data_IF_696026571855
#
_entry.id   IF_696026571855
#
_cell.length_a   1.000
_cell.length_b   1.000
_cell.length_c   1.000
_cell.angle_alpha   90.00
_cell.angle_beta   90.00
_cell.angle_gamma   90.00
#
_symmetry.space_group_name_H-M   'P 1'
#
loop_
_entity.id
_entity.type
_entity.pdbx_description
1 polymer ?
#
# COMPACT_ATOMS: atom_id res chain seq x y z
N UNK A 1 22.73 -67.60 -11.22
CA UNK A 1 21.34 -67.78 -10.21
C UNK A 1 21.41 -66.95 -9.17
N UNK A 2 20.84 -65.58 -9.19
CA UNK A 2 19.95 -64.88 -7.98
C UNK A 2 18.79 -65.52 -7.41
N UNK A 3 19.62 -65.79 -5.72
CA UNK A 3 18.26 -66.24 -5.04
C UNK A 3 17.99 -65.17 -4.26
N UNK A 4 16.88 -64.43 -4.03
CA UNK A 4 16.00 -63.52 -3.47
C UNK A 4 16.19 -63.74 -1.81
N UNK A 5 16.05 -63.38 -0.68
CA UNK A 5 15.64 -63.47 0.21
C UNK A 5 14.94 -62.44 1.12
N UNK A 6 13.29 -62.80 1.15
CA UNK A 6 12.23 -61.35 1.56
C UNK A 6 12.53 -60.99 2.87
N UNK A 7 12.76 -60.01 3.76
CA UNK A 7 12.35 -60.24 5.12
C UNK A 7 11.47 -58.23 5.16
N UNK A 8 10.51 -59.13 5.66
CA UNK A 8 9.25 -58.06 5.90
C UNK A 8 9.67 -57.79 7.95
N UNK A 9 9.94 -56.39 7.64
CA UNK A 9 9.91 -55.63 8.84
C UNK A 9 8.89 -54.72 9.30
N UNK A 10 7.66 -55.12 9.71
CA UNK A 10 6.76 -54.07 9.87
C UNK A 10 6.87 -53.72 11.30
N UNK A 11 7.18 -52.21 11.72
CA UNK A 11 6.37 -51.50 12.92
C UNK A 11 7.23 -51.10 13.17
N UNK A 12 6.65 -49.68 13.01
CA UNK A 12 7.20 -47.89 13.89
C UNK A 12 6.55 -46.88 12.97
N UNK A 13 5.07 -46.99 12.45
CA UNK A 13 4.84 -45.89 12.20
C UNK A 13 4.72 -44.53 13.17
N UNK A 14 6.01 -43.61 13.08
CA UNK A 14 5.79 -42.65 12.55
C UNK A 14 4.97 -41.73 11.76
N UNK A 15 3.45 -41.94 11.19
CA UNK A 15 3.06 -40.82 10.33
C UNK A 15 3.97 -39.39 10.52
N UNK A 16 5.01 -39.46 9.00
CA UNK A 16 4.79 -37.76 9.05
C UNK A 16 3.27 -37.41 8.54
N UNK A 17 2.76 -36.75 9.61
CA UNK A 17 1.09 -35.92 9.40
C UNK A 17 1.86 -34.52 8.12
N UNK A 18 2.09 -35.37 7.29
CA UNK A 18 1.66 -34.11 6.41
C UNK A 18 0.28 -32.95 6.68
N UNK A 19 0.85 -32.48 7.35
CA UNK A 19 0.39 -31.65 8.08
C UNK A 19 -0.71 -30.81 6.45
N UNK A 20 -1.39 -31.13 6.35
CA UNK A 20 -1.95 -30.35 4.68
C UNK A 20 -1.99 -29.48 4.96
N UNK A 21 -1.89 -28.21 4.08
CA UNK A 21 -1.70 -26.68 4.40
C UNK A 21 -3.25 -26.38 4.79
N UNK A 22 -2.98 -25.56 5.72
CA UNK A 22 -3.99 -24.89 6.72
C UNK A 22 -4.50 -24.36 5.62
N UNK A 23 -4.66 -24.26 4.06
CA UNK A 23 -5.18 -23.37 3.26
C UNK A 23 -6.46 -23.38 2.59
N UNK A 24 -6.59 -24.62 2.71
CA UNK A 24 -8.19 -25.23 2.61
C UNK A 24 -9.70 -24.94 3.28
N UNK A 25 -9.04 -23.93 4.36
CA UNK A 25 -10.50 -24.44 4.94
C UNK A 25 -11.21 -23.45 5.11
N UNK A 26 -11.08 -22.41 4.49
CA UNK A 26 -12.20 -21.42 4.03
C UNK A 26 -12.55 -21.48 2.64
N UNK A 27 -14.14 -21.76 2.46
CA UNK A 27 -14.73 -21.79 1.17
C UNK A 27 -15.30 -20.39 0.46
N UNK A 28 -15.62 -19.57 1.12
CA UNK A 28 -15.32 -17.72 1.23
C UNK A 28 -14.23 -17.34 -0.24
N UNK A 29 -14.29 -17.21 -0.78
CA UNK A 29 -12.79 -16.56 -1.58
C UNK A 29 -12.23 -15.56 -0.98
N UNK A 30 -13.21 -14.73 -0.33
CA UNK A 30 -12.58 -13.39 0.25
C UNK A 30 -12.38 -13.84 1.36
N UNK A 31 -12.63 -14.80 2.27
CA UNK A 31 -11.85 -14.57 3.57
C UNK A 31 -10.62 -15.59 3.19
N UNK A 32 -10.90 -16.85 2.43
CA UNK A 32 -9.53 -17.14 1.65
C UNK A 32 -8.52 -16.27 1.73
N UNK A 33 -8.56 -14.79 0.43
CA UNK A 33 -7.97 -14.09 -0.09
C UNK A 33 -7.34 -13.45 1.78
N UNK A 34 -8.14 -12.93 2.31
CA UNK A 34 -7.63 -12.34 4.15
C UNK A 34 -6.85 -13.23 4.96
N UNK A 35 -6.92 -14.58 4.89
CA UNK A 35 -6.44 -15.73 5.39
C UNK A 35 -5.04 -16.22 4.69
N UNK A 36 -5.02 -16.45 2.92
CA UNK A 36 -3.58 -16.10 2.53
C UNK A 36 -2.78 -14.97 2.71
N UNK A 37 -2.87 -13.70 2.60
CA UNK A 37 -2.31 -12.65 3.25
C UNK A 37 -1.85 -12.50 4.60
N UNK A 38 -2.07 -12.90 5.79
CA UNK A 38 -2.23 -13.08 7.13
C UNK A 38 -0.94 -14.27 7.29
N UNK A 39 -1.34 -15.17 6.42
CA UNK A 39 -0.16 -16.46 6.41
C UNK A 39 0.95 -15.44 6.06
N UNK A 40 0.92 -14.76 4.75
CA UNK A 40 2.22 -14.46 4.45
C UNK A 40 3.10 -13.48 5.34
N UNK A 41 2.52 -12.82 6.21
CA UNK A 41 3.22 -12.68 7.42
C UNK A 41 3.68 -13.28 8.24
N UNK A 42 2.37 -14.11 8.99
CA UNK A 42 2.54 -14.53 10.06
C UNK A 42 2.87 -16.03 10.09
N UNK A 43 2.36 -16.82 9.20
CA UNK A 43 3.04 -18.53 8.99
C UNK A 43 2.96 -18.64 7.71
N UNK A 44 4.25 -18.37 6.86
CA UNK A 44 4.98 -18.40 5.36
C UNK A 44 4.46 -19.34 5.08
N UNK A 45 5.28 -20.27 5.88
CA UNK A 45 5.41 -21.57 5.90
C UNK A 45 3.65 -22.80 5.59
N UNK A 46 2.70 -22.02 5.85
CA UNK A 46 1.39 -22.54 4.94
C UNK A 46 1.07 -22.47 3.91
N UNK A 47 1.76 -21.15 3.45
CA UNK A 47 1.44 -20.85 2.21
C UNK A 47 2.34 -22.60 1.28
N UNK A 48 1.91 -22.62 -0.03
CA UNK A 48 2.06 -23.38 -1.13
C UNK A 48 3.85 -22.82 -1.52
N UNK A 49 4.81 -23.43 -2.04
CA UNK A 49 6.03 -22.71 -2.70
C UNK A 49 5.60 -21.93 -3.77
N UNK A 50 4.62 -22.01 -4.40
CA UNK A 50 3.95 -21.77 -5.58
C UNK A 50 3.14 -20.36 -5.64
N UNK A 51 2.50 -20.01 -4.14
CA UNK A 51 1.45 -19.26 -3.79
C UNK A 51 1.77 -17.79 -3.99
N UNK A 52 0.82 -16.96 -4.65
CA UNK A 52 0.97 -15.77 -5.23
C UNK A 52 1.13 -14.76 -4.06
N UNK A 53 0.70 -15.45 -3.28
CA UNK A 53 1.00 -14.41 -1.84
C UNK A 53 2.47 -13.92 -1.04
N UNK A 54 3.01 -14.79 -1.27
CA UNK A 54 4.45 -14.55 -0.95
C UNK A 54 5.44 -13.52 -1.21
N UNK A 55 5.65 -13.30 -0.06
CA UNK A 55 5.88 -11.32 0.15
C UNK A 55 7.89 -11.86 -0.26
N UNK A 56 7.88 -11.07 -1.61
CA UNK A 56 9.33 -10.98 -2.08
C UNK A 56 10.27 -9.83 -1.13
N UNK A 57 10.03 -9.09 -0.45
CA UNK A 57 10.27 -7.56 0.68
C UNK A 57 9.13 -7.66 1.79
N UNK A 58 9.74 -7.31 2.61
CA UNK A 58 8.82 -6.75 4.00
C UNK A 58 7.26 -5.67 3.23
N UNK A 59 6.53 -5.67 3.94
CA UNK A 59 5.54 -4.94 3.86
C UNK A 59 4.95 -4.25 5.16
N UNK A 60 4.06 -3.56 5.34
CA UNK A 60 2.93 -3.24 6.34
C UNK A 60 2.34 -4.57 6.32
N UNK A 61 2.18 -5.01 7.60
CA UNK A 61 1.29 -5.46 8.23
C UNK A 61 -0.13 -5.73 8.65
N UNK A 62 0.25 -4.11 9.04
CA UNK A 62 -1.50 -3.49 9.96
C UNK A 62 -2.53 -3.71 8.87
N UNK A 63 -3.11 -4.07 7.67
CA UNK A 63 -3.81 -4.62 6.95
C UNK A 63 -4.21 -6.22 7.05
N UNK A 64 -3.34 -6.95 7.53
CA UNK A 64 -3.55 -7.89 7.56
C UNK A 64 -3.99 -8.53 8.88
N UNK A 65 -3.72 -7.77 10.02
CA UNK A 65 -4.64 -7.82 11.04
C UNK A 65 -5.99 -7.58 11.01
N UNK A 66 -6.22 -6.32 10.33
CA UNK A 66 -7.20 -5.73 10.55
C UNK A 66 -8.50 -6.55 9.65
N UNK A 67 -7.69 -7.11 8.43
CA UNK A 67 -8.64 -7.88 7.46
C UNK A 67 -9.43 -9.26 8.27
N UNK A 68 -8.88 -9.78 8.89
CA UNK A 68 -8.85 -10.83 9.80
C UNK A 68 -9.92 -10.38 10.71
N UNK A 69 -9.28 -9.47 11.57
CA UNK A 69 -10.30 -9.09 13.06
C UNK A 69 -11.71 -8.59 12.08
N UNK A 70 -11.58 -7.88 11.36
CA UNK A 70 -12.98 -7.36 10.74
C UNK A 70 -14.01 -8.30 10.19
N UNK A 71 -13.12 -9.60 9.65
CA UNK A 71 -13.93 -11.11 9.52
C UNK A 71 -14.09 -11.82 10.45
N UNK A 72 -14.00 -12.01 11.90
CA UNK A 72 -13.44 -12.97 12.72
C UNK A 72 -14.39 -13.58 13.03
N UNK A 73 -15.76 -13.50 13.19
CA UNK A 73 -16.98 -13.77 13.41
C UNK A 73 -17.61 -14.43 11.99
N UNK A 74 -16.76 -15.05 11.16
CA UNK A 74 -16.94 -15.34 9.66
C UNK A 74 -16.13 -16.95 9.47
N UNK A 75 -14.76 -16.62 10.19
CA UNK A 75 -14.00 -17.48 9.87
C UNK A 75 -14.02 -19.13 10.44
N UNK A 76 -13.55 -19.61 9.87
CA UNK A 76 -13.34 -21.62 10.04
C UNK A 76 -13.05 -21.23 11.73
N UNK A 77 -13.55 -22.57 12.84
CA UNK A 77 -12.75 -22.86 13.63
C UNK A 77 -11.54 -22.71 14.02
N UNK A 78 -10.70 -23.86 12.65
CA UNK A 78 -9.51 -23.93 12.79
C UNK A 78 -8.60 -22.47 12.25
N UNK A 79 -9.07 -21.57 11.45
CA UNK A 79 -8.20 -20.83 11.60
C UNK A 79 -8.56 -19.50 12.44
N UNK A 80 -9.53 -19.37 13.14
CA UNK A 80 -9.20 -18.77 14.51
C UNK A 80 -8.29 -19.28 15.42
N UNK A 81 -8.18 -20.42 15.48
CA UNK A 81 -7.06 -21.07 16.77
C UNK A 81 -5.96 -21.21 15.91
N UNK A 82 -5.52 -20.91 15.21
CA UNK A 82 -4.31 -20.42 14.17
C UNK A 82 -3.63 -18.99 14.10
N UNK A 83 -4.56 -18.16 14.26
CA UNK A 83 -4.65 -16.64 14.43
C UNK A 83 -4.85 -16.10 15.92
N UNK A 84 -5.53 -17.29 16.86
CA UNK A 84 -5.63 -16.50 17.84
C UNK A 84 -4.96 -15.45 18.92
N UNK A 85 -3.88 -15.62 18.32
CA UNK A 85 -2.88 -14.66 18.89
C UNK A 85 -2.73 -13.07 18.33
N UNK A 86 -3.56 -12.64 16.89
CA UNK A 86 -4.52 -11.57 16.45
C UNK A 86 -5.53 -10.90 17.82
N UNK A 87 -5.87 -11.45 18.19
CA UNK A 87 -6.98 -10.94 19.51
C UNK A 87 -6.04 -10.82 21.05
N UNK A 88 -4.44 -10.51 20.59
CA UNK A 88 -3.95 -10.44 22.00
C UNK A 88 -4.16 -8.60 21.97
N UNK A 89 -4.34 -8.65 23.54
CA UNK A 89 -4.09 -7.01 23.33
C UNK A 89 -2.30 -6.23 23.43
N UNK A 90 -1.57 -6.34 23.96
CA UNK A 90 -0.25 -6.06 23.93
C UNK A 90 0.94 -7.34 23.99
N UNK A 91 2.16 -6.84 23.25
CA UNK A 91 2.55 -7.93 23.08
C UNK A 91 3.69 -8.30 24.56
N UNK A 92 4.58 -9.44 24.70
CA UNK A 92 5.51 -9.67 26.39
C UNK A 92 5.55 -8.31 26.96
N UNK A 93 5.76 -7.96 27.72
CA UNK A 93 6.54 -7.01 28.63
C UNK A 93 7.97 -7.10 28.38
N UNK A 94 8.60 -5.94 27.74
CA UNK A 94 9.94 -5.83 27.51
C UNK A 94 10.72 -5.52 28.98
N UNK A 95 11.98 -6.08 29.17
CA UNK A 95 12.78 -5.71 29.86
C UNK A 95 12.95 -3.71 30.14
N UNK A 96 13.21 -3.03 29.25
CA UNK A 96 12.77 -1.85 29.21
C UNK A 96 12.23 -1.03 28.70
N UNK A 97 11.62 0.26 29.42
CA UNK A 97 10.94 1.34 28.46
C UNK A 97 11.61 2.90 28.86
N UNK A 98 11.34 4.01 27.64
CA UNK A 98 11.51 4.72 28.15
C UNK A 98 10.48 5.98 27.70
N UNK A 99 9.59 6.78 28.11
CA UNK A 99 9.31 7.79 27.65
C UNK A 99 9.99 9.22 26.86
N UNK A 100 9.41 9.68 25.48
CA UNK A 100 9.93 10.77 25.20
C UNK A 100 9.32 11.68 26.23
N UNK A 101 10.53 12.82 25.54
CA UNK A 101 10.68 14.29 26.56
C UNK A 101 9.31 15.24 26.21
N UNK A 102 8.50 15.48 25.31
CA UNK A 102 7.62 15.58 25.15
C UNK A 102 6.13 14.64 25.59
N UNK A 103 6.33 13.36 26.38
CA UNK A 103 5.35 13.20 26.70
C UNK A 103 4.35 12.39 25.37
N UNK A 104 4.73 12.22 24.30
CA UNK A 104 3.46 11.78 22.95
C UNK A 104 3.75 10.11 22.88
N UNK A 105 5.38 9.60 23.13
CA UNK A 105 5.30 8.38 23.07
C UNK A 105 6.29 7.74 24.14
N UNK A 106 5.86 6.41 24.18
CA UNK A 106 6.35 5.48 25.23
C UNK A 106 7.37 3.90 24.48
N UNK A 107 8.48 4.24 24.45
CA UNK A 107 8.90 3.26 23.78
C UNK A 107 9.65 1.96 24.79
N UNK A 108 8.85 0.78 24.27
CA UNK A 108 9.28 -0.78 25.18
C UNK A 108 9.92 -1.37 24.12
N UNK A 109 11.20 -1.51 24.69
CA UNK A 109 12.46 -2.56 23.98
C UNK A 109 13.31 -3.68 24.88
N UNK A 110 14.09 -4.32 24.44
CA UNK A 110 14.93 -5.40 24.96
C UNK A 110 16.49 -5.29 24.78
N UNK A 111 17.22 -5.24 25.83
CA UNK A 111 18.60 -5.16 25.80
C UNK A 111 18.91 -6.78 25.64
N UNK A 112 18.67 -7.81 25.82
CA UNK A 112 18.56 -9.02 25.87
C UNK A 112 17.94 -9.96 24.63
N UNK A 113 18.10 -11.31 23.85
CA UNK A 113 16.97 -11.89 23.26
C UNK A 113 16.82 -11.94 21.81
N UNK A 114 16.08 -12.47 21.28
CA UNK A 114 15.43 -12.13 20.10
C UNK A 114 14.84 -10.76 20.17
N UNK A 115 14.13 -9.83 20.44
CA UNK A 115 13.75 -8.47 20.12
C UNK A 115 14.37 -7.95 20.57
N UNK A 116 16.07 -7.87 21.08
CA UNK A 116 17.11 -7.02 21.83
C UNK A 116 17.44 -6.08 20.45
N UNK A 117 17.65 -4.54 20.97
CA UNK A 117 17.93 -3.67 20.13
C UNK A 117 19.86 -3.54 20.08
N UNK A 118 20.72 -3.06 19.20
CA UNK A 118 21.92 -2.83 19.80
C UNK A 118 22.44 -2.09 20.94
N UNK A 119 23.19 -2.44 21.92
CA UNK A 119 23.61 -1.88 23.04
C UNK A 119 24.37 -0.88 23.10
N UNK A 120 24.31 0.00 21.82
CA UNK A 120 25.80 1.24 21.78
C UNK A 120 25.15 2.39 21.78
N UNK A 121 25.28 2.72 23.16
CA UNK A 121 25.09 4.19 24.23
C UNK A 121 26.65 5.31 24.02
N UNK A 122 26.31 6.00 22.36
CA UNK A 122 27.73 6.87 22.44
C UNK A 122 27.18 7.78 22.65
N UNK A 123 26.05 8.37 23.47
CA UNK A 123 25.98 9.90 24.27
C UNK A 123 26.42 9.89 25.71
N UNK A 124 26.32 8.60 25.92
CA UNK A 124 26.13 8.11 27.64
C UNK A 124 25.17 8.33 28.11
N UNK A 125 23.84 8.21 27.52
CA UNK A 125 22.67 8.82 28.23
C UNK A 125 22.00 7.53 29.13
N UNK A 126 22.73 6.37 29.03
CA UNK A 126 21.97 5.05 29.37
C UNK A 126 20.37 4.58 28.66
N UNK A 127 20.64 4.90 27.63
CA UNK A 127 19.22 4.64 26.12
C UNK A 127 20.51 4.15 25.23
N UNK A 128 20.18 3.09 24.77
CA UNK A 128 20.45 2.21 23.26
C UNK A 128 20.71 3.56 22.26
N UNK A 129 21.25 4.11 21.21
CA UNK A 129 21.31 4.81 20.42
C UNK A 129 19.91 4.65 19.66
N UNK A 130 19.85 3.50 19.26
CA UNK A 130 18.72 3.08 18.63
C UNK A 130 17.53 2.93 18.99
N UNK A 131 17.15 3.30 19.83
CA UNK A 131 15.82 4.01 21.34
C UNK A 131 15.76 5.36 21.32
N UNK A 132 16.56 5.86 20.80
CA UNK A 132 16.69 7.46 20.65
C UNK A 132 16.58 7.76 19.38
N UNK A 133 17.16 7.37 18.35
CA UNK A 133 16.65 7.14 16.89
C UNK A 133 15.41 7.36 16.51
N UNK A 134 14.41 5.92 17.79
CA UNK A 134 13.06 5.21 17.62
C UNK A 134 12.17 6.47 17.99
N UNK A 135 12.80 7.12 19.15
CA UNK A 135 12.14 8.13 19.53
C UNK A 135 12.02 9.56 18.75
N UNK A 136 12.96 10.17 18.45
CA UNK A 136 13.12 11.19 16.88
C UNK A 136 12.66 10.87 15.88
N UNK A 137 12.19 9.53 14.91
CA UNK A 137 11.41 9.12 13.91
C UNK A 137 9.92 9.40 14.37
N UNK A 138 9.52 9.05 15.49
CA UNK A 138 8.03 9.21 15.99
C UNK A 138 7.87 10.30 16.40
N UNK A 139 8.64 10.92 17.45
CA UNK A 139 8.23 12.43 17.37
C UNK A 139 8.42 14.01 16.45
N UNK A 140 9.59 13.02 15.28
CA UNK A 140 9.51 13.75 14.02
C UNK A 140 8.31 14.01 12.91
N UNK A 141 7.43 12.22 13.02
CA UNK A 141 6.59 12.15 12.12
C UNK A 141 4.89 12.63 13.68
N UNK A 142 5.25 12.90 14.49
CA UNK A 142 3.94 13.69 15.13
C UNK A 142 4.08 15.54 15.01
N UNK A 143 5.15 15.71 15.18
CA UNK A 143 5.30 17.29 14.31
C UNK A 143 4.90 17.15 12.68
N UNK A 144 5.30 16.73 12.28
CA UNK A 144 4.48 16.76 10.91
C UNK A 144 3.59 16.66 10.61
N UNK A 145 2.94 15.16 11.38
CA UNK A 145 1.34 14.93 11.04
C UNK A 145 0.15 15.18 11.78
N UNK A 146 0.86 16.14 12.89
CA UNK A 146 -0.18 16.58 14.04
C UNK A 146 -0.13 17.59 14.03
N UNK A 147 1.15 18.50 14.35
CA UNK A 147 1.42 20.06 14.46
C UNK A 147 1.51 20.87 13.26
N UNK A 148 2.07 19.96 11.99
CA UNK A 148 2.05 20.68 10.86
C UNK A 148 1.13 20.76 10.10
N UNK A 149 0.32 19.58 9.80
CA UNK A 149 -0.64 19.10 8.76
C UNK A 149 -2.05 19.09 9.42
N UNK A 150 -2.04 18.99 10.69
CA UNK A 150 -3.80 19.06 11.63
C UNK A 150 -4.52 17.96 11.48
N UNK A 151 -3.93 16.51 11.43
CA UNK A 151 -4.34 15.62 11.72
C UNK A 151 -4.88 15.25 13.48
N UNK A 152 -6.10 14.61 13.53
CA UNK A 152 -5.82 14.42 14.91
C UNK A 152 -5.03 13.76 15.87
N UNK A 153 -4.45 14.03 16.81
CA UNK A 153 -3.96 12.46 17.35
C UNK A 153 -4.35 11.70 18.04
N UNK A 154 -3.93 10.17 17.72
CA UNK A 154 -4.63 9.14 17.44
C UNK A 154 -5.51 8.70 18.94
N UNK A 155 -6.63 7.94 18.60
CA UNK A 155 -7.36 7.96 20.09
C UNK A 155 -6.79 7.45 21.29
N UNK A 156 -7.00 7.71 22.55
CA UNK A 156 -5.90 7.28 23.75
C UNK A 156 -6.52 6.00 24.36
N UNK A 157 -5.94 5.39 24.87
CA UNK A 157 -6.06 4.08 25.60
C UNK A 157 -6.18 3.21 26.57
N UNK A 158 -5.90 4.99 27.22
CA UNK A 158 -6.46 5.12 28.78
C UNK A 158 -5.19 6.32 29.73
N UNK A 159 -3.87 5.77 29.34
CA UNK A 159 -2.74 6.30 30.00
C UNK A 159 -2.52 7.25 29.46
N UNK A 160 -2.50 8.20 28.32
CA UNK A 160 -1.85 9.22 28.21
C UNK A 160 -0.71 9.35 27.04
N UNK A 161 -0.43 8.08 26.78
CA UNK A 161 1.34 8.21 26.31
C UNK A 161 1.42 7.45 24.76
N UNK A 162 1.04 7.22 23.95
CA UNK A 162 1.35 6.14 22.48
C UNK A 162 2.46 5.12 23.02
N UNK A 163 2.08 3.28 23.10
CA UNK A 163 2.76 2.75 22.85
C UNK A 163 3.64 2.26 22.07
N UNK A 164 4.99 2.42 21.51
CA UNK A 164 5.61 1.60 20.51
C UNK A 164 6.73 0.37 20.97
N UNK A 165 6.28 -0.71 20.69
CA UNK A 165 7.39 -1.59 20.92
C UNK A 165 8.33 -2.16 19.78
N UNK A 166 9.31 -1.86 20.27
CA UNK A 166 10.65 -2.95 19.55
C UNK A 166 10.93 -4.29 19.67
N UNK A 167 10.83 -5.31 18.31
CA UNK A 167 10.55 -6.79 18.09
C UNK A 167 11.42 -7.18 16.95
N UNK A 168 12.12 -8.03 17.28
CA UNK A 168 12.01 -8.30 16.18
C UNK A 168 11.46 -8.99 14.59
N UNK A 169 10.83 -8.00 13.57
CA UNK A 169 10.04 -8.48 12.73
C UNK A 169 10.97 -9.55 11.82
N UNK A 170 11.77 -8.93 11.15
CA UNK A 170 12.74 -9.52 10.02
C UNK A 170 12.27 -10.86 9.50
N UNK A 171 12.05 -12.07 10.57
CA UNK A 171 11.96 -13.32 10.51
C UNK A 171 10.27 -13.33 9.66
N UNK A 172 9.39 -12.18 9.94
CA UNK A 172 7.95 -12.33 9.52
C UNK A 172 7.86 -11.23 7.81
N UNK A 173 8.74 -10.85 7.95
CA UNK A 173 8.83 -9.95 6.30
C UNK A 173 7.95 -8.48 6.31
N UNK A 174 8.29 -7.89 7.88
CA UNK A 174 7.63 -6.99 8.20
C UNK A 174 8.12 -5.62 8.29
N UNK A 175 7.62 -4.42 7.94
CA UNK A 175 8.29 -2.96 8.38
C UNK A 175 8.02 -3.11 9.15
N UNK A 176 6.62 -2.42 10.09
CA UNK A 176 5.77 -2.47 11.11
C UNK A 176 4.14 -3.23 11.23
N UNK A 177 3.96 -3.28 12.18
CA UNK A 177 2.43 -3.15 12.87
C UNK A 177 1.56 -2.61 13.90
N UNK A 178 0.87 -1.81 13.59
CA UNK A 178 -0.07 -0.69 14.15
C UNK A 178 -1.10 -1.88 14.61
N UNK A 179 -1.29 -1.99 15.57
CA UNK A 179 -2.42 -3.05 17.03
C UNK A 179 -3.36 -2.13 17.20
N UNK A 180 -4.95 -2.74 16.37
CA UNK A 180 -5.93 -2.12 16.81
C UNK A 180 -6.61 -2.47 18.52
N UNK A 181 -6.86 -2.12 19.36
CA UNK A 181 -7.60 -2.04 20.39
C UNK A 181 -9.10 -1.98 20.74
N UNK A 182 -9.23 -2.99 20.32
CA UNK A 182 -11.20 -3.07 20.28
C UNK A 182 -11.32 -3.32 18.98
N UNK A 183 -13.13 -3.33 18.79
CA UNK A 183 -13.74 -3.48 17.76
C UNK A 183 -14.50 -2.79 16.47
N UNK A 184 -14.97 -1.43 16.92
CA UNK A 184 -15.15 0.05 17.20
C UNK A 184 -14.68 0.18 15.61
N UNK A 185 -15.28 1.28 15.22
CA UNK A 185 -14.74 2.12 14.10
C UNK A 185 -14.02 3.09 14.17
N UNK A 186 -13.62 3.43 15.71
CA UNK A 186 -12.35 4.75 15.70
C UNK A 186 -11.93 3.64 16.64
N UNK A 187 -10.34 3.46 17.19
CA UNK A 187 -9.71 2.46 17.77
C UNK A 187 -8.66 2.74 18.11
N UNK A 188 -8.63 2.96 19.85
CA UNK A 188 -7.07 3.06 19.98
C UNK A 188 -6.39 2.09 19.49
N UNK A 189 -4.78 2.33 19.67
CA UNK A 189 -3.66 1.42 18.93
C UNK A 189 -2.68 1.40 19.64
N UNK A 190 -1.52 0.29 19.61
CA UNK A 190 -0.28 0.69 20.13
C UNK A 190 0.52 0.08 18.38
N UNK A 191 2.35 1.01 18.18
CA UNK A 191 2.59 -0.25 17.39
C UNK A 191 4.33 -0.59 17.50
N UNK A 192 4.04 -1.27 16.99
CA UNK A 192 5.78 -2.49 16.74
C UNK A 192 6.68 -2.01 15.60
N UNK A 193 7.35 -1.90 15.50
CA UNK A 193 8.59 -1.76 14.90
C UNK A 193 9.67 -2.82 14.96
N UNK A 194 10.20 -3.17 13.71
CA UNK A 194 11.39 -3.84 13.59
C UNK A 194 12.88 -3.55 14.61
N UNK A 195 13.69 -4.36 15.41
CA UNK A 195 14.68 -3.91 16.14
C UNK A 195 15.99 -3.37 15.67
N UNK A 196 16.14 -3.74 14.19
CA UNK A 196 17.48 -2.90 13.27
C UNK A 196 16.86 -2.57 12.00
N UNK A 197 15.98 -3.31 11.01
CA UNK A 197 16.39 -2.67 9.82
C UNK A 197 17.22 -3.42 8.91
N UNK A 198 18.02 -4.37 9.31
CA UNK A 198 19.18 -4.30 8.85
C UNK A 198 19.11 -5.86 7.65
N UNK A 199 18.51 -6.64 8.07
CA UNK A 199 18.29 -7.78 6.77
C UNK A 199 17.43 -7.60 5.52
N UNK A 200 19.25 -7.70 4.38
CA UNK A 200 19.12 -6.58 3.43
C UNK A 200 17.67 -7.68 1.78
N UNK A 201 17.97 -8.75 2.44
CA UNK A 201 16.55 -10.07 1.52
C UNK A 201 15.46 -9.82 2.20
N UNK A 202 15.20 -8.81 3.08
CA UNK A 202 13.80 -8.60 3.67
C UNK A 202 13.22 -7.25 3.45
N UNK A 203 14.22 -6.15 3.96
CA UNK A 203 13.94 -4.37 3.83
C UNK A 203 14.14 -3.94 2.60
N UNK A 204 13.61 -3.41 1.70
CA UNK A 204 14.18 -2.52 0.69
C UNK A 204 14.69 -1.25 1.21
N UNK A 205 14.61 -0.95 1.58
CA UNK A 205 15.20 0.58 2.92
C UNK A 205 15.54 -0.25 4.10
N UNK A 206 16.82 -0.03 4.49
CA UNK A 206 17.33 -0.45 5.34
C UNK A 206 17.81 0.41 7.01
N UNK A 207 18.04 -0.30 7.74
CA UNK A 207 18.83 0.95 9.20
C UNK A 207 18.22 1.49 9.48
N UNK A 208 18.27 2.69 9.51
CA UNK A 208 17.17 3.94 10.53
C UNK A 208 16.70 4.59 9.40
N UNK A 209 16.92 4.13 7.59
CA UNK A 209 16.03 5.19 7.34
C UNK A 209 14.89 4.27 7.21
N UNK A 210 15.24 2.60 6.90
CA UNK A 210 14.01 2.01 7.51
C UNK A 210 13.13 2.22 8.32
N UNK A 211 13.37 2.57 9.64
CA UNK A 211 12.71 2.98 10.89
C UNK A 211 12.06 4.10 10.83
N UNK A 212 12.75 5.58 9.78
CA UNK A 212 12.19 6.55 9.66
C UNK A 212 10.98 6.36 8.77
N UNK A 213 10.99 5.60 7.90
CA UNK A 213 10.16 5.15 6.64
C UNK A 213 8.62 4.67 7.96
N UNK A 214 9.15 3.51 8.71
CA UNK A 214 8.12 2.89 9.33
C UNK A 214 7.44 3.58 10.38
N UNK A 215 7.99 4.40 11.04
CA UNK A 215 7.76 5.42 12.02
C UNK A 215 6.61 6.21 11.11
N UNK A 216 7.12 6.88 10.29
CA UNK A 216 5.92 7.74 9.63
C UNK A 216 4.85 6.84 9.13
N UNK A 217 4.58 5.52 8.20
CA UNK A 217 3.74 4.84 7.68
C UNK A 217 2.76 4.59 8.90
N UNK A 218 3.19 3.62 9.67
CA UNK A 218 2.66 3.45 11.36
C UNK A 218 1.84 4.13 11.95
N UNK A 219 2.65 5.35 12.14
CA UNK A 219 1.97 6.26 12.98
C UNK A 219 0.67 6.60 12.13
N UNK A 220 1.02 6.89 10.97
CA UNK A 220 -0.28 6.90 10.45
C UNK A 220 -1.40 6.44 10.59
N UNK A 221 -1.42 5.60 10.61
CA UNK A 221 -2.01 4.10 10.83
C UNK A 221 -2.94 4.18 11.82
N UNK A 222 -2.18 4.86 12.91
CA UNK A 222 -2.81 5.18 14.57
C UNK A 222 -3.60 6.42 14.21
N UNK A 223 -3.40 7.23 13.68
CA UNK A 223 -3.74 8.63 12.93
C UNK A 223 -5.45 8.22 12.32
N UNK A 224 -5.04 7.65 11.21
CA UNK A 224 -6.45 6.79 10.60
C UNK A 224 -6.96 6.42 11.17
N UNK A 225 -6.82 5.24 12.42
CA UNK A 225 -7.93 4.61 13.17
C UNK A 225 -8.71 5.52 14.49
N UNK A 226 -8.61 6.96 14.22
CA UNK A 226 -8.88 7.93 15.16
C UNK A 226 -9.94 8.72 13.78
N UNK A 227 -9.82 8.42 12.61
CA UNK A 227 -10.75 8.73 11.66
C UNK A 227 -12.12 7.62 11.12
N UNK A 228 -11.07 6.26 10.64
CA UNK A 228 -11.99 5.43 10.33
C UNK A 228 -11.06 3.90 10.28
N UNK A 229 -11.43 3.32 11.50
CA UNK A 229 -10.40 2.29 11.27
C UNK A 229 -10.99 0.71 10.15
N UNK A 230 -12.36 0.61 10.42
CA UNK A 230 -12.52 -0.52 9.35
C UNK A 230 -11.92 -0.84 8.24
N UNK A 231 -11.36 -2.23 7.80
CA UNK A 231 -11.11 -2.35 6.88
C UNK A 231 -11.71 -2.38 5.09
N UNK A 232 -12.36 -2.28 5.36
CA UNK A 232 -13.43 -1.84 4.22
C UNK A 232 -12.70 -0.37 3.28
N UNK A 233 -12.39 0.12 4.57
CA UNK A 233 -11.30 1.50 3.64
C UNK A 233 -9.67 1.51 3.57
N UNK A 234 -9.07 -0.28 3.25
CA UNK A 234 -7.92 -0.62 3.68
C UNK A 234 -6.64 -0.31 2.43
N UNK A 235 -7.57 -0.04 1.58
CA UNK A 235 -6.97 0.57 0.14
C UNK A 235 -6.40 1.84 0.62
N UNK A 236 -7.38 2.85 1.32
CA UNK A 236 -7.01 4.24 1.12
C UNK A 236 -6.21 4.34 2.29
N UNK A 237 -6.05 3.81 3.12
CA UNK A 237 -5.16 3.59 4.77
C UNK A 237 -3.98 3.00 4.04
N UNK A 238 -3.26 1.85 3.37
CA UNK A 238 -2.37 1.84 3.24
C UNK A 238 -1.73 3.00 2.26
N UNK A 239 -2.74 3.50 0.77
CA UNK A 239 -1.91 4.33 -0.18
C UNK A 239 -1.49 5.24 0.59
N UNK A 240 -2.45 6.04 1.66
CA UNK A 240 -2.05 7.30 2.33
C UNK A 240 -1.18 7.30 3.67
N UNK A 241 -0.77 6.30 3.87
CA UNK A 241 0.50 5.40 4.71
C UNK A 241 1.31 5.84 4.55
N UNK A 242 1.20 5.00 2.86
CA UNK A 242 2.56 5.06 2.20
C UNK A 242 2.79 6.35 1.53
N UNK A 243 2.32 7.69 1.00
CA UNK A 243 1.69 8.49 0.83
C UNK A 243 3.07 9.61 2.39
N UNK A 244 2.60 8.97 3.23
CA UNK A 244 2.89 9.40 4.68
C UNK A 244 4.42 9.84 4.62
N UNK A 245 4.93 8.30 4.05
CA UNK A 245 6.65 8.33 4.83
C UNK A 245 7.21 9.42 4.16
N UNK A 246 7.55 9.69 2.56
CA UNK A 246 7.63 10.55 1.58
C UNK A 246 7.36 12.22 2.10
N UNK A 247 6.17 12.26 2.75
CA UNK A 247 5.82 13.95 3.27
C UNK A 247 6.82 13.80 4.48
N UNK A 248 6.90 12.90 5.25
CA UNK A 248 7.89 13.04 6.69
C UNK A 248 9.22 13.36 6.34
N UNK A 249 9.33 12.46 5.26
CA UNK A 249 11.02 11.91 5.08
C UNK A 249 11.46 12.24 3.44
N UNK A 250 10.99 13.17 2.96
CA UNK A 250 11.21 13.33 1.18
C UNK A 250 12.69 12.68 0.72
N UNK A 251 13.72 12.60 1.56
CA UNK A 251 14.75 12.32 1.18
C UNK A 251 14.82 10.70 0.93
N UNK A 252 14.08 9.91 1.75
CA UNK A 252 13.87 8.10 1.78
C UNK A 252 12.26 7.71 0.94
N UNK A 253 12.87 7.40 -0.30
CA UNK A 253 12.20 7.29 -1.43
C UNK A 253 11.72 5.37 -1.38
N UNK A 254 11.33 4.96 -0.62
CA UNK A 254 11.03 3.64 -0.01
C UNK A 254 9.91 3.54 -0.76
N UNK A 255 8.68 4.16 -0.84
CA UNK A 255 7.60 3.92 -1.76
C UNK A 255 7.64 4.28 -3.22
N UNK A 256 8.92 4.23 -3.89
CA UNK A 256 9.24 3.97 -5.52
C UNK A 256 8.93 2.22 -5.35
N UNK A 257 9.63 1.22 -4.37
CA UNK A 257 9.49 0.05 -4.54
C UNK A 257 8.27 -0.60 -4.99
N UNK A 258 7.45 0.32 -4.53
CA UNK A 258 5.62 -0.07 -5.06
C UNK A 258 5.26 0.42 -6.33
N UNK A 259 5.66 1.72 -6.29
CA UNK A 259 4.85 2.24 -7.85
C UNK A 259 4.98 0.86 -8.77
N UNK A 260 6.09 0.28 -9.46
CA UNK A 260 5.67 -0.74 -10.21
C UNK A 260 4.52 -1.42 -10.23
N UNK A 261 4.16 -1.97 -8.96
CA UNK A 261 3.05 -2.17 -9.00
C UNK A 261 1.77 -2.06 -9.68
N UNK A 262 1.27 -0.58 -9.29
CA UNK A 262 0.03 0.33 -9.85
C UNK A 262 0.80 0.67 -11.36
N UNK A 263 1.76 1.20 -11.48
CA UNK A 263 2.05 1.49 -13.09
C UNK A 263 1.88 0.44 -14.17
N UNK A 264 2.08 -0.93 -13.79
CA UNK A 264 1.97 -2.19 -14.42
C UNK A 264 0.42 -2.95 -14.40
N UNK A 265 -0.46 -2.49 -13.68
CA UNK A 265 -1.60 -3.01 -13.64
C UNK A 265 -2.37 -1.17 -13.40
N UNK A 266 -2.36 -0.61 -14.85
CA UNK A 266 -3.50 0.41 -14.77
C UNK A 266 -4.96 0.33 -14.72
N UNK A 267 -5.25 -0.70 -15.32
CA UNK A 267 -6.96 -1.37 -15.93
C UNK A 267 -7.50 -1.89 -14.09
N UNK A 268 -6.37 -2.36 -13.08
CA UNK A 268 -7.44 -2.56 -11.92
C UNK A 268 -7.70 -1.00 -11.16
N UNK A 269 -8.89 -1.49 -10.48
CA UNK A 269 -9.11 -0.48 -9.80
C UNK A 269 -8.48 0.39 -8.63
N UNK A 270 -8.91 1.74 -8.58
CA UNK A 270 -7.93 2.11 -7.56
C UNK A 270 -8.01 1.81 -6.25
N UNK A 271 -8.76 1.24 -5.76
CA UNK A 271 -9.36 1.39 -4.86
C UNK A 271 -9.62 -0.78 -4.65
N UNK A 272 -8.99 -1.39 -5.72
CA UNK A 272 -9.18 -2.56 -5.78
C UNK A 272 -7.61 -2.97 -4.07
N UNK A 273 -7.88 -3.92 -3.40
CA UNK A 273 -6.95 -4.11 -2.45
C UNK A 273 -6.74 -5.66 -2.45
N UNK A 274 -5.40 -5.56 -3.37
CA UNK A 274 -4.64 -6.62 -3.60
C UNK A 274 -3.11 -6.50 -3.32
N UNK A 275 -2.40 -7.20 -3.39
CA UNK A 275 -1.00 -7.39 -3.06
C UNK A 275 0.14 -5.91 -2.53
N UNK A 276 0.65 -5.67 -3.75
CA UNK A 276 1.46 -4.05 -3.53
C UNK A 276 0.79 -3.08 -4.03
N UNK A 277 -0.78 -2.90 -5.01
CA UNK A 277 -1.67 -2.10 -5.43
C UNK A 277 -1.99 -1.47 -4.54
N UNK A 278 -2.29 -1.39 -3.16
CA UNK A 278 -2.71 -0.11 -2.28
C UNK A 278 -1.39 1.08 -1.93
N UNK A 279 -0.39 0.19 -1.77
CA UNK A 279 1.04 0.56 -1.62
C UNK A 279 1.53 1.80 -2.48
N UNK A 280 1.48 0.90 -3.89
CA UNK A 280 1.98 1.59 -5.48
C UNK A 280 0.67 2.71 -6.19
N UNK A 281 -0.34 2.44 -5.51
CA UNK A 281 -1.52 3.78 -5.48
C UNK A 281 -0.71 4.86 -4.40
N UNK A 282 0.11 5.17 -3.93
CA UNK A 282 0.19 6.21 -3.16
C UNK A 282 0.80 7.07 -4.43
N UNK A 283 0.74 7.32 -5.13
CA UNK A 283 1.28 7.85 -6.44
C UNK A 283 -0.30 8.94 -7.02
N UNK A 284 -1.07 7.82 -6.37
CA UNK A 284 -2.04 9.09 -6.36
C UNK A 284 -2.38 10.05 -5.75
N UNK A 285 -2.25 9.83 -4.74
CA UNK A 285 -2.19 10.76 -3.33
C UNK A 285 -1.06 11.69 -3.82
N UNK A 286 0.19 11.58 -4.04
CA UNK A 286 1.13 12.64 -4.62
C UNK A 286 0.39 13.56 -5.27
N UNK A 287 -0.22 13.03 -6.38
CA UNK A 287 -0.91 13.35 -7.52
C UNK A 287 -2.37 14.80 -6.98
N UNK A 288 -2.86 14.51 -6.13
CA UNK A 288 -3.59 14.79 -5.23
C UNK A 288 -3.00 15.69 -4.60
N UNK A 289 -2.09 15.82 -3.77
CA UNK A 289 -1.14 16.42 -3.14
C UNK A 289 -0.60 18.03 -3.97
N UNK A 290 0.37 17.55 -4.96
CA UNK A 290 0.55 18.08 -6.10
C UNK A 290 -0.53 18.91 -6.75
N UNK A 291 -1.13 18.90 -7.04
CA UNK A 291 -2.75 19.19 -8.04
C UNK A 291 -3.78 20.38 -6.74
N UNK A 292 -4.03 19.49 -5.89
CA UNK A 292 -4.81 20.14 -4.91
C UNK A 292 -4.93 20.56 -3.89
N UNK A 293 -3.33 20.75 -3.23
CA UNK A 293 -2.59 20.66 -1.70
C UNK A 293 -3.14 19.55 -0.99
N UNK A 294 -1.61 19.59 0.21
CA UNK A 294 -1.89 18.39 1.07
C UNK A 294 -2.81 18.58 1.76
N UNK A 295 -3.54 19.13 2.27
CA UNK A 295 -4.94 19.45 3.09
C UNK A 295 -6.02 18.73 2.30
N UNK A 296 -6.31 18.48 1.07
CA UNK A 296 -7.18 17.28 0.55
C UNK A 296 -7.24 15.98 1.02
N UNK A 297 -5.65 15.46 1.37
CA UNK A 297 -5.96 14.13 1.72
C UNK A 297 -6.65 14.10 2.75
N UNK A 298 -6.33 15.37 4.32
CA UNK A 298 -6.88 15.01 5.15
C UNK A 298 -8.55 15.26 5.43
N UNK A 299 -8.98 16.20 4.52
CA UNK A 299 -10.35 16.65 3.91
C UNK A 299 -11.00 15.63 3.74
N UNK A 300 -10.85 14.19 2.82
CA UNK A 300 -11.27 12.63 2.49
C UNK A 300 -11.11 12.22 4.50
N UNK A 301 -10.01 12.01 4.59
CA UNK A 301 -10.40 11.90 6.56
C UNK A 301 -11.37 11.94 7.15
N UNK A 302 -11.39 13.41 7.13
CA UNK A 302 -12.50 14.66 7.76
C UNK A 302 -13.96 13.86 7.17
N UNK A 303 -14.11 13.68 6.14
CA UNK A 303 -15.33 13.54 5.25
C UNK A 303 -16.02 11.80 5.98
N UNK A 304 -14.75 10.83 5.99
CA UNK A 304 -15.00 9.57 6.68
C UNK A 304 -15.30 9.60 8.39
N UNK A 305 -14.98 10.79 8.94
CA UNK A 305 -15.00 11.09 10.58
C UNK A 305 -16.27 10.93 10.65
N UNK A 306 -17.11 12.40 9.82
CA UNK A 306 -18.81 12.92 9.93
C UNK A 306 -19.26 12.29 9.05
N UNK A 307 -19.19 11.02 8.51
CA UNK A 307 -19.82 10.04 7.85
C UNK A 307 -21.55 9.89 8.56
N UNK A 308 -22.34 9.69 7.80
CA UNK A 308 -23.62 8.89 8.05
C UNK A 308 -24.02 8.71 6.40
N UNK A 309 -24.73 7.29 6.93
CA UNK A 309 -24.60 6.17 7.84
C UNK A 309 -23.30 5.72 8.44
N UNK A 310 -22.96 5.17 9.51
CA UNK A 310 -21.76 4.68 9.68
C UNK A 310 -20.90 3.59 9.09
N UNK A 311 -21.99 2.91 8.05
CA UNK A 311 -21.20 1.79 7.30
C UNK A 311 -20.28 2.60 5.99
N UNK A 312 -18.70 2.03 5.41
CA UNK A 312 -18.31 3.08 4.65
C UNK A 312 -19.08 2.61 3.34
N UNK A 313 -18.88 3.66 2.02
CA UNK A 313 -18.65 3.39 0.76
C UNK A 313 -18.09 4.22 0.10
N UNK A 314 -17.58 3.87 -1.12
CA UNK A 314 -16.21 4.65 -1.92
C UNK A 314 -16.88 6.08 -1.79
N UNK A 315 -18.59 6.08 -2.00
CA UNK A 315 -19.09 7.03 -2.16
C UNK A 315 -18.64 8.27 -1.54
N UNK A 316 -18.13 8.09 0.26
CA UNK A 316 -17.76 9.22 1.05
C UNK A 316 -16.28 9.11 0.94
N UNK A 317 -15.50 8.90 0.53
CA UNK A 317 -13.89 9.01 0.00
C UNK A 317 -14.51 9.98 -1.07
N UNK A 318 -14.88 9.85 -2.10
CA UNK A 318 -15.20 10.38 -3.39
C UNK A 318 -15.95 11.92 -3.25
N UNK A 319 -17.04 11.95 -2.35
CA UNK A 319 -17.26 13.15 -1.48
C UNK A 319 -16.36 13.88 -0.77
N UNK A 320 -15.27 13.88 -0.32
CA UNK A 320 -13.96 13.78 0.56
C UNK A 320 -12.72 14.30 -0.94
N UNK A 321 -13.27 13.73 -1.70
CA UNK A 321 -11.93 14.58 -3.01
C UNK A 321 -12.81 15.59 -3.54
N UNK A 322 -11.42 16.56 -3.71
CA UNK A 322 -11.45 17.82 -4.55
C UNK A 322 -12.12 17.71 -5.77
N UNK A 323 -12.36 19.08 -6.40
CA UNK A 323 -13.31 18.88 -7.96
C UNK A 323 -14.27 18.17 -8.29
N UNK A 324 -15.19 17.80 -7.30
CA UNK A 324 -16.31 17.34 -7.40
C UNK A 324 -16.17 15.46 -7.26
N UNK A 325 -14.98 15.26 -6.48
CA UNK A 325 -15.02 13.32 -6.22
C UNK A 325 -13.87 13.56 -8.03
N UNK A 326 -13.99 11.84 -7.63
CA UNK A 326 -12.89 11.23 -8.53
C UNK A 326 -13.46 11.47 -10.30
N UNK A 327 -14.92 11.76 -10.53
CA UNK A 327 -15.36 12.47 -11.86
C UNK A 327 -14.05 13.48 -12.20
N UNK A 328 -13.77 14.94 -11.40
CA UNK A 328 -12.54 15.43 -11.91
C UNK A 328 -11.79 15.31 -11.65
N UNK A 329 -10.98 14.49 -10.70
CA UNK A 329 -9.55 14.03 -10.27
C UNK A 329 -9.08 12.96 -10.68
N UNK A 330 -9.62 12.27 -11.05
CA UNK A 330 -9.12 10.61 -12.10
C UNK A 330 -8.85 10.97 -13.27
N UNK A 331 -9.69 11.77 -14.24
CA UNK A 331 -9.46 11.32 -15.10
C UNK A 331 -7.50 12.13 -15.46
N UNK A 332 -7.55 13.56 -14.67
CA UNK A 332 -6.15 13.95 -14.83
C UNK A 332 -5.01 13.40 -14.25
N UNK A 333 -4.96 12.48 -13.48
CA UNK A 333 -4.29 11.58 -12.71
C UNK A 333 -3.73 10.55 -13.39
N UNK A 334 -4.86 9.99 -14.88
CA UNK A 334 -3.98 9.32 -15.67
C UNK A 334 -3.66 10.01 -16.94
N UNK A 335 -3.89 11.27 -17.38
CA UNK A 335 -3.06 12.29 -18.14
C UNK A 335 -1.54 12.12 -17.38
N UNK A 336 -1.36 12.36 -15.74
CA UNK A 336 -0.16 12.80 -14.72
C UNK A 336 0.83 10.96 -15.45
N UNK A 337 0.07 10.17 -14.83
CA UNK A 337 0.53 8.10 -15.01
C UNK A 337 1.55 8.40 -16.67
N UNK A 338 0.36 8.60 -17.24
CA UNK A 338 1.24 8.63 -18.95
C UNK A 338 2.64 8.90 -19.06
N UNK A 339 2.72 10.57 -18.41
CA UNK A 339 3.78 11.68 -18.43
C UNK A 339 4.95 11.11 -17.07
N UNK A 340 5.45 9.82 -16.74
CA UNK A 340 5.85 8.92 -15.73
C UNK A 340 7.38 8.61 -16.43
N UNK A 341 8.23 8.74 -16.17
CA UNK A 341 9.54 7.86 -16.32
C UNK A 341 10.04 8.73 -17.77
N UNK A 342 10.56 7.75 -18.80
CA UNK A 342 11.55 8.45 -19.92
C UNK A 342 10.05 9.94 -20.21
N UNK A 343 8.96 9.76 -20.30
CA UNK A 343 8.02 10.65 -20.73
C UNK A 343 7.46 11.72 -19.74
N UNK A 344 9.05 11.81 -18.41
CA UNK A 344 8.82 12.72 -17.36
C UNK A 344 8.45 14.18 -18.44
N UNK A 345 7.81 14.52 -17.73
CA UNK A 345 8.28 16.47 -17.79
C UNK A 345 7.62 17.55 -17.08
N UNK A 346 8.25 18.37 -17.29
CA UNK A 346 7.61 19.90 -16.07
C UNK A 346 6.17 20.27 -16.20
N UNK A 347 5.65 20.93 -15.17
CA UNK A 347 4.51 21.19 -14.27
C UNK A 347 3.54 19.53 -14.29
N UNK A 348 4.51 18.35 -14.73
CA UNK A 348 3.38 17.28 -14.11
C UNK A 348 4.28 17.08 -12.73
N UNK A 349 4.29 15.59 -12.10
CA UNK A 349 4.75 15.12 -11.30
C UNK A 349 6.02 16.02 -10.97
N UNK A 350 6.73 16.34 -9.73
CA UNK A 350 7.93 16.73 -9.40
C UNK A 350 9.10 16.02 -9.45
N UNK A 351 8.56 15.04 -9.46
CA UNK A 351 9.57 13.50 -9.97
C UNK A 351 9.13 12.79 -10.69
N UNK A 352 8.73 13.33 -12.05
CA UNK A 352 7.71 12.38 -13.02
C UNK A 352 8.95 11.05 -13.86
N UNK A 353 10.59 11.66 -13.66
CA UNK A 353 11.47 11.00 -14.07
C UNK A 353 11.59 9.60 -13.23
N UNK A 354 11.65 9.86 -12.02
CA UNK A 354 11.90 8.68 -11.21
C UNK A 354 10.93 7.94 -11.17
N UNK A 355 10.02 8.09 -11.29
CA UNK A 355 8.45 7.19 -11.04
C UNK A 355 8.68 6.36 -12.82
N UNK A 356 7.94 5.03 -11.92
CA UNK A 356 8.41 4.20 -13.22
C UNK A 356 6.85 4.48 -14.50
N UNK A 357 7.60 4.08 -15.68
CA UNK A 357 6.52 4.42 -17.02
C UNK A 357 4.99 3.40 -16.75
N UNK A 358 4.07 4.50 -16.71
CA UNK A 358 2.63 3.36 -17.11
C UNK A 358 2.72 2.72 -18.20
N UNK A 359 2.37 1.22 -18.07
CA UNK A 359 2.05 0.57 -19.11
C UNK A 359 1.03 0.98 -19.73
N UNK A 360 1.49 0.36 -21.03
CA UNK A 360 0.92 0.92 -22.32
C UNK A 360 0.42 0.24 -23.51
N UNK A 361 -0.47 -0.01 -24.32
CA UNK A 361 -1.00 -0.66 -25.54
C UNK A 361 -0.40 0.43 -26.79
N UNK A 362 1.05 0.00 -27.16
CA UNK A 362 1.52 0.34 -28.48
C UNK A 362 0.69 -0.11 -29.85
N UNK A 363 0.16 0.48 -30.51
CA UNK A 363 -0.32 0.04 -32.26
C UNK A 363 0.71 0.84 -33.19
N UNK A 364 1.17 -0.68 -33.67
CA UNK A 364 2.19 -0.40 -34.79
C UNK A 364 1.41 0.75 -35.99
N UNK A 365 2.66 1.01 -36.24
CA UNK A 365 2.37 1.76 -37.66
C UNK A 365 1.56 1.51 -38.76
N UNK A 366 0.94 0.17 -38.88
CA UNK A 366 0.60 -0.66 -40.28
C UNK A 366 -1.01 -0.65 -40.33
N UNK A 367 -1.13 0.94 -41.21
CA UNK A 367 -2.53 1.24 -41.49
C UNK A 367 -3.82 1.09 -40.80
N UNK A 368 -4.19 0.05 -39.80
CA UNK A 368 -5.05 -0.21 -39.33
C UNK A 368 -5.18 -1.21 -37.57
N UNK A 369 -5.22 -1.32 -37.12
CA UNK A 369 -5.43 -2.06 -36.09
C UNK A 369 -6.73 -1.95 -34.94
N UNK A 370 -7.21 -3.43 -34.84
CA UNK A 370 -8.38 -3.31 -33.38
C UNK A 370 -8.07 -4.21 -32.01
N UNK A 371 -8.46 -3.78 -31.28
CA UNK A 371 -8.39 -4.54 -30.01
C UNK A 371 -9.59 -4.22 -29.38
N UNK A 372 -9.92 -5.21 -27.85
CA UNK A 372 -10.32 -4.64 -26.65
C UNK A 372 -9.56 -4.41 -25.69
N UNK A 373 -10.39 -4.11 -24.68
CA UNK A 373 -9.30 -4.09 -23.13
C UNK A 373 -10.52 -4.10 -22.30
N UNK A 374 -10.68 -4.81 -20.96
CA UNK A 374 -11.48 -4.76 -19.49
C UNK A 374 -10.55 -3.58 -18.63
N UNK A 375 -11.36 -2.34 -18.28
CA UNK A 375 -10.98 -1.99 -17.33
C UNK A 375 -11.97 -1.32 -16.01
N UNK A 376 -11.87 -2.09 -14.96
CA UNK A 376 -12.24 -1.64 -13.69
C UNK A 376 -12.80 -0.07 -13.46
N UNK A 377 -13.59 -0.08 -12.70
CA UNK A 377 -13.80 1.63 -12.16
C UNK A 377 -12.66 1.82 -11.40
N UNK A 378 -12.36 3.33 -11.51
CA UNK A 378 -11.03 4.14 -10.92
C UNK A 378 -9.69 2.94 -11.47
N UNK A 379 -10.34 2.89 -12.98
CA UNK A 379 -8.91 1.94 -13.84
C UNK A 379 -8.67 2.83 -15.05
N UNK A 380 -7.58 2.83 -16.11
CA UNK A 380 -7.46 3.30 -17.13
C UNK A 380 -6.57 2.47 -18.16
N UNK A 381 -6.89 2.50 -19.27
CA UNK A 381 -5.57 1.73 -19.89
C UNK A 381 -4.96 2.78 -20.86
N UNK A 382 -4.11 2.85 -21.68
CA UNK A 382 -3.19 3.68 -22.56
C UNK A 382 -3.23 3.26 -23.88
N UNK A 383 -3.66 3.83 -24.53
CA UNK A 383 -3.62 2.94 -26.62
C UNK A 383 -2.75 4.47 -27.07
N UNK A 384 -1.49 4.12 -27.14
CA UNK A 384 -0.38 4.90 -28.15
C UNK A 384 -0.17 4.46 -29.52
N UNK A 385 -0.18 5.77 -30.27
CA UNK A 385 0.18 5.41 -31.83
C UNK A 385 1.31 6.30 -32.30
N UNK A 386 2.17 5.64 -32.19
CA UNK A 386 3.95 6.66 -32.71
C UNK A 386 3.59 7.17 -33.90
N UNK A 387 3.64 8.29 -34.64
CA UNK A 387 3.14 8.83 -35.58
C UNK A 387 4.30 8.98 -36.52
N UNK A 388 5.68 8.79 -36.20
CA UNK A 388 7.05 8.93 -36.93
C UNK A 388 6.55 8.29 -38.26
N UNK A 389 6.76 9.15 -39.10
CA UNK A 389 6.62 8.61 -40.46
C UNK A 389 4.87 8.55 -41.28
N UNK A 390 3.85 8.81 -40.38
CA UNK A 390 2.92 9.17 -40.94
C UNK A 390 2.61 10.51 -41.53
N UNK A 391 1.61 10.05 -42.43
CA UNK A 391 1.09 12.02 -43.22
C UNK A 391 -0.20 11.45 -43.48
N UNK A 392 -0.79 12.76 -43.79
CA UNK A 392 -2.13 12.93 -43.41
C UNK A 392 -2.83 12.73 -41.76
N UNK A 393 -4.12 12.32 -41.63
CA UNK A 393 -5.01 12.03 -40.40
C UNK A 393 -4.81 10.69 -39.52
N UNK A 394 -5.07 10.53 -38.28
CA UNK A 394 -5.47 9.76 -38.00
C UNK A 394 -7.21 9.60 -37.17
N UNK A 395 -7.67 8.80 -37.50
CA UNK A 395 -8.70 8.55 -37.34
C UNK A 395 -8.94 7.05 -36.10
N UNK A 396 -9.30 7.52 -34.85
CA UNK A 396 -9.92 6.23 -34.39
C UNK A 396 -11.56 6.09 -33.64
N UNK A 397 -11.95 4.82 -33.81
CA UNK A 397 -13.07 4.27 -33.87
C UNK A 397 -13.19 3.22 -32.39
N UNK A 398 -13.84 4.12 -31.49
CA UNK A 398 -14.22 3.60 -30.38
C UNK A 398 -15.64 2.97 -29.85
N UNK A 399 -15.70 2.28 -28.98
CA UNK A 399 -16.86 1.21 -28.63
C UNK A 399 -16.50 0.87 -27.22
N UNK A 400 -17.82 1.82 -26.23
CA UNK A 400 -17.44 1.55 -25.00
C UNK A 400 -18.82 0.64 -24.70
N UNK A 401 -18.74 -0.38 -23.39
CA UNK A 401 -19.72 -1.10 -22.85
C UNK A 401 -20.83 -0.36 -22.53
N UNK A 402 -20.48 0.76 -21.82
CA UNK A 402 -21.59 2.08 -21.13
C UNK A 402 -20.83 3.43 -21.13
N UNK A 403 -21.52 4.05 -22.17
CA UNK A 403 -20.86 4.98 -22.94
C UNK A 403 -20.42 5.92 -21.20
N UNK A 404 -21.57 5.95 -20.46
CA UNK A 404 -21.36 7.13 -19.19
C UNK A 404 -20.92 6.69 -17.99
N UNK A 405 -20.02 5.06 -18.54
CA UNK A 405 -19.25 5.04 -17.41
C UNK A 405 -17.29 5.51 -17.75
N UNK A 406 -17.05 6.15 -18.57
CA UNK A 406 -15.81 6.54 -19.43
C UNK A 406 -15.78 7.76 -19.01
N UNK A 407 -14.33 8.24 -19.45
CA UNK A 407 -13.90 9.59 -18.96
C UNK A 407 -12.70 9.01 -20.75
N UNK A 408 -12.98 9.67 -22.02
CA UNK A 408 -12.27 9.51 -23.04
C UNK A 408 -10.72 10.87 -22.78
N UNK A 409 -9.80 10.45 -22.79
CA UNK A 409 -9.26 11.63 -22.94
C UNK A 409 -8.12 11.38 -24.05
N UNK A 410 -7.49 12.21 -25.15
CA UNK A 410 -6.93 12.48 -26.12
C UNK A 410 -5.36 13.24 -26.02
N UNK A 411 -4.48 12.37 -25.96
CA UNK A 411 -3.20 13.57 -25.43
C UNK A 411 -2.67 13.20 -26.78
N UNK A 412 -2.46 14.64 -27.16
CA UNK A 412 -1.20 14.99 -28.37
C UNK A 412 -0.24 15.41 -28.13
N UNK A 413 0.85 14.51 -28.29
CA UNK A 413 2.06 15.07 -27.74
C UNK A 413 3.21 15.64 -28.57
N UNK A 414 3.68 16.79 -27.96
CA UNK A 414 4.81 17.02 -29.01
C UNK A 414 6.68 16.97 -27.73
N UNK A 415 7.69 17.30 -28.89
CA UNK A 415 8.90 17.30 -27.89
C UNK A 415 8.15 18.17 -26.43
N UNK A 416 7.95 19.49 -26.63
CA UNK A 416 7.72 20.26 -25.82
C UNK A 416 6.42 20.54 -25.07
N UNK A 417 5.13 19.92 -25.65
CA UNK A 417 3.44 20.24 -25.14
C UNK A 417 3.22 19.11 -25.22
N UNK A 418 1.79 19.20 -24.36
CA UNK A 418 1.07 18.10 -24.63
C UNK A 418 -0.05 18.89 -24.51
N UNK A 419 -1.18 18.61 -25.33
CA UNK A 419 -2.58 18.86 -26.24
C UNK A 419 -3.67 17.78 -25.09
N UNK A 420 -4.55 18.56 -24.73
CA UNK A 420 -5.41 17.53 -24.29
C UNK A 420 -6.64 17.43 -24.72
N UNK A 421 -7.28 16.63 -25.93
CA UNK A 421 -8.95 17.22 -26.29
C UNK A 421 -9.71 15.61 -25.48
N UNK A 422 -11.23 15.97 -24.98
CA UNK A 422 -11.94 15.64 -24.46
C UNK A 422 -13.01 15.32 -25.28
N UNK A 423 -13.04 14.21 -25.93
CA UNK A 423 -14.13 14.27 -27.48
C UNK A 423 -15.63 14.26 -26.28
N UNK A 424 -16.50 14.22 -27.16
CA UNK A 424 -17.39 14.11 -26.93
C UNK A 424 -18.47 12.39 -28.24
N UNK A 425 -17.27 12.07 -28.63
CA UNK A 425 -17.88 11.32 -29.77
C UNK A 425 -16.78 10.24 -29.68
N UNK A 426 -16.99 9.02 -29.96
CA UNK A 426 -16.64 7.43 -29.76
C UNK A 426 -15.36 8.10 -31.16
N UNK A 427 -15.94 8.36 -32.36
CA UNK A 427 -14.95 8.99 -33.56
C UNK A 427 -13.99 9.64 -32.93
N UNK A 428 -12.78 9.58 -33.37
CA UNK A 428 -11.94 10.78 -33.10
C UNK A 428 -10.69 11.09 -34.13
N UNK A 429 -10.70 12.13 -34.63
CA UNK A 429 -10.15 12.54 -35.77
C UNK A 429 -8.46 13.40 -35.93
N UNK A 430 -7.54 13.11 -35.45
CA UNK A 430 -6.44 13.89 -35.62
C UNK A 430 -6.05 14.50 -37.08
N UNK A 431 -6.08 15.27 -37.26
CA UNK A 431 -5.68 16.16 -39.06
C UNK A 431 -4.37 15.91 -38.86
N UNK A 432 -3.39 16.05 -39.64
CA UNK A 432 -2.23 16.43 -39.77
C UNK A 432 -1.05 15.58 -38.33
N UNK A 433 -1.42 13.98 -38.40
CA UNK A 433 -0.95 13.50 -37.39
C UNK A 433 0.46 13.59 -37.33
N UNK A 434 1.31 13.92 -37.85
CA UNK A 434 2.79 13.80 -37.98
C UNK A 434 3.03 15.61 -37.63
N UNK A 435 2.33 16.50 -36.87
CA UNK A 435 2.89 17.33 -36.59
C UNK A 435 2.44 17.10 -34.56
N UNK A 436 2.35 15.53 -34.45
CA UNK A 436 2.57 15.18 -32.95
C UNK A 436 3.99 14.13 -33.28
N UNK A 437 4.38 13.73 -31.94
CA UNK A 437 5.24 12.87 -31.92
C UNK A 437 4.78 11.53 -31.51
N UNK A 438 3.56 11.70 -31.18
CA UNK A 438 3.09 10.64 -30.28
C UNK A 438 1.31 11.12 -30.19
N UNK A 439 0.30 10.24 -30.55
CA UNK A 439 -0.85 10.41 -29.69
C UNK A 439 -1.47 8.87 -29.02
N UNK A 440 -2.39 8.89 -28.21
CA UNK A 440 -2.20 8.53 -27.24
C UNK A 440 -4.13 8.44 -26.56
N UNK A 441 -5.00 8.02 -26.73
CA UNK A 441 -5.91 7.55 -26.41
C UNK A 441 -6.63 6.81 -24.95
#
# INVERSE_FOLDING_TARGET
>A
MKKMLFMLMLLGGTAYAQVSPVLSLESDPHLLDLVCRACAHFQPDALSDDSPYHLDRATCGTMAIMGLRSNWGRLSPATKTSFSFLLQQRPPTRNASVTSSSGHFKIHYNTSGLHAVALTDNDGNSIPDYVDETIAAFEDSWVKQIDELGYNPPPSDGDGVYDIYISSLGTQSVYGLTWPLGSDTILPSYIEVDNNFTDANVYFTQGLDGLKVTAAHEFFHAIQFGYYADFNAAWWQEMTATWMEDVVYPEINDFYAYVPSRMNDPEASLDFFSGALPFGGAVFSHYVEQVYGIEAIRNVWATLLSRSPQNYSLNEIDSGMPSGGFSGVFPRYTVWNYLTGTRGRPNYYSEATELSAVKIRDLGVSGSGTGSVSIDHLGATYVRVGTSGLSGGLRGNFTFSDTNAFTFVVLLIKANQVELLWPQSTTVVVPNVNRFDEVVF
#
